data_IF_874828237242
#
_entry.id   IF_874828237242
#
_cell.length_a   1.000
_cell.length_b   1.000
_cell.length_c   1.000
_cell.angle_alpha   90.00
_cell.angle_beta   90.00
_cell.angle_gamma   90.00
#
_symmetry.space_group_name_H-M   'P 1'
#
loop_
_entity.id
_entity.type
_entity.pdbx_description
1 polymer ?
#
# COMPACT_ATOMS: atom_id res chain seq x y z
N UNK A 1 32.93 8.43 14.19
CA UNK A 1 31.74 8.52 13.61
C UNK A 1 31.37 6.62 13.47
N UNK A 2 29.97 6.63 14.39
CA UNK A 2 29.26 5.36 14.39
C UNK A 2 29.17 4.71 12.89
N UNK A 3 29.89 3.20 12.77
CA UNK A 3 29.59 2.04 11.90
C UNK A 3 28.33 2.28 10.91
N UNK A 4 27.91 3.62 9.98
CA UNK A 4 26.52 3.17 9.62
C UNK A 4 26.01 1.92 9.36
N UNK A 5 25.03 2.06 10.33
CA UNK A 5 24.14 0.71 10.01
C UNK A 5 23.72 0.54 8.50
N UNK A 6 24.06 -0.65 7.64
CA UNK A 6 24.34 -0.76 6.66
C UNK A 6 22.77 -1.50 6.02
N UNK A 7 22.01 -1.35 5.17
CA UNK A 7 20.20 -1.72 4.54
C UNK A 7 20.97 -2.71 4.35
N UNK A 8 21.59 -3.71 4.49
CA UNK A 8 21.50 -5.03 4.15
C UNK A 8 20.46 -6.31 3.82
N UNK A 9 19.79 -5.79 4.28
CA UNK A 9 18.00 -6.09 4.27
C UNK A 9 17.29 -5.58 2.83
N UNK A 10 17.69 -4.23 2.86
CA UNK A 10 16.92 -3.49 1.41
C UNK A 10 17.80 -4.40 0.15
N UNK A 11 18.84 -4.58 0.11
CA UNK A 11 20.06 -4.85 -0.94
C UNK A 11 19.17 -6.22 -0.84
N UNK A 12 18.67 -7.29 -0.04
CA UNK A 12 19.09 -8.65 -0.19
C UNK A 12 17.39 -8.73 -1.00
N UNK A 13 16.47 -7.73 -0.72
CA UNK A 13 15.32 -7.44 -1.00
C UNK A 13 15.53 -7.01 -2.45
N UNK A 14 16.13 -5.99 -3.03
CA UNK A 14 16.85 -5.40 -4.20
C UNK A 14 17.63 -6.82 -5.36
N UNK A 15 18.19 -7.80 -4.95
CA UNK A 15 18.14 -8.50 -5.46
C UNK A 15 17.26 -9.90 -5.64
N UNK A 16 16.22 -9.82 -4.96
CA UNK A 16 15.17 -10.65 -4.88
C UNK A 16 13.84 -10.59 -6.36
N UNK A 17 14.10 -8.95 -5.80
CA UNK A 17 12.79 -7.97 -6.61
C UNK A 17 13.23 -8.36 -8.22
N UNK A 18 14.97 -8.31 -7.97
CA UNK A 18 15.37 -7.99 -9.71
C UNK A 18 16.47 -9.12 -10.17
N UNK A 19 16.21 -10.18 -9.23
CA UNK A 19 17.61 -11.36 -9.88
C UNK A 19 18.79 -11.12 -10.03
N UNK A 20 19.35 -9.74 -9.74
CA UNK A 20 20.88 -9.03 -9.81
C UNK A 20 20.63 -7.85 -8.52
N UNK A 21 22.03 -8.19 -8.38
CA UNK A 21 22.60 -6.93 -7.09
C UNK A 21 22.81 -5.87 -7.64
N UNK A 22 21.94 -5.23 -9.01
CA UNK A 22 22.35 -4.12 -9.61
C UNK A 22 21.02 -3.24 -9.65
N UNK A 23 20.62 -3.25 -8.85
CA UNK A 23 18.80 -2.76 -8.73
C UNK A 23 19.79 -1.12 -8.10
N UNK A 24 19.01 -0.06 -8.58
CA UNK A 24 19.14 1.50 -8.30
C UNK A 24 17.67 2.10 -7.85
N UNK A 25 18.09 3.13 -6.87
CA UNK A 25 17.00 3.54 -5.98
C UNK A 25 16.51 4.70 -6.80
N UNK A 26 15.78 5.46 -7.49
CA UNK A 26 15.11 6.57 -8.25
C UNK A 26 13.94 7.51 -7.02
N UNK A 27 14.36 8.49 -6.77
CA UNK A 27 13.75 9.58 -5.93
C UNK A 27 14.38 10.95 -6.63
N UNK A 28 13.12 11.38 -6.35
CA UNK A 28 12.85 13.31 -6.85
C UNK A 28 13.56 13.96 -5.64
N UNK A 29 13.84 13.46 -4.09
CA UNK A 29 14.95 14.19 -3.10
C UNK A 29 16.33 13.74 -3.00
N UNK A 30 17.02 14.77 -3.43
CA UNK A 30 18.68 14.63 -3.62
C UNK A 30 19.02 14.48 -1.84
N UNK A 31 18.75 14.23 -0.66
CA UNK A 31 19.08 14.13 0.16
C UNK A 31 18.24 12.45 0.72
N UNK A 32 17.60 12.06 0.61
CA UNK A 32 16.76 10.51 0.09
C UNK A 32 18.07 9.97 -0.34
N UNK A 33 18.03 10.64 -1.85
CA UNK A 33 19.49 9.96 -2.87
C UNK A 33 20.87 9.56 -1.85
N UNK A 34 21.23 11.02 -1.26
CA UNK A 34 22.54 11.06 -0.58
C UNK A 34 22.59 10.17 0.94
N UNK A 35 21.37 10.26 1.63
CA UNK A 35 21.10 8.89 2.78
C UNK A 35 21.17 7.74 1.88
N UNK A 36 20.53 6.82 1.15
CA UNK A 36 20.87 5.98 0.55
C UNK A 36 22.49 5.61 0.21
N UNK A 37 22.69 6.58 -0.59
CA UNK A 37 24.07 6.49 -0.65
C UNK A 37 25.06 6.25 0.33
N UNK A 38 25.18 6.75 1.31
CA UNK A 38 25.82 7.04 2.71
C UNK A 38 25.21 5.04 3.40
N UNK A 39 24.47 4.89 3.12
CA UNK A 39 24.05 3.50 3.42
C UNK A 39 24.32 2.73 2.72
N UNK A 40 24.85 2.71 2.09
CA UNK A 40 25.33 1.61 0.45
C UNK A 40 24.57 1.48 -0.52
N UNK A 41 23.14 1.80 -0.49
CA UNK A 41 22.44 1.42 -1.62
C UNK A 41 23.11 2.21 -2.86
N UNK A 42 22.69 2.16 -3.80
CA UNK A 42 22.76 2.49 -5.60
C UNK A 42 21.69 3.91 -5.41
N UNK A 43 21.80 5.13 -5.77
CA UNK A 43 20.89 5.55 -5.86
C UNK A 43 21.22 7.01 -6.81
N UNK A 44 19.99 7.18 -7.50
CA UNK A 44 19.80 8.69 -8.59
C UNK A 44 19.14 9.09 -8.36
N UNK A 45 19.16 10.62 -8.87
CA UNK A 45 17.93 11.10 -8.89
C UNK A 45 16.89 11.15 -10.42
N UNK A 46 15.51 11.19 -9.88
CA UNK A 46 15.20 11.99 -11.32
C UNK A 46 14.90 12.81 -12.32
N UNK A 47 15.74 13.90 -11.75
CA UNK A 47 15.92 15.24 -12.47
C UNK A 47 17.08 14.62 -12.99
N UNK A 48 17.99 13.57 -13.09
CA UNK A 48 19.04 12.86 -13.69
C UNK A 48 19.17 12.47 -15.01
N UNK A 49 17.56 11.72 -14.99
CA UNK A 49 17.18 10.40 -15.92
C UNK A 49 16.59 11.94 -17.09
N UNK A 50 15.49 12.31 -16.68
CA UNK A 50 14.40 13.26 -16.99
C UNK A 50 14.92 14.39 -17.91
N UNK A 51 16.39 14.82 -17.23
CA UNK A 51 17.51 16.00 -18.35
C UNK A 51 18.32 15.15 -19.34
N UNK A 52 18.14 14.06 -19.34
CA UNK A 52 18.94 12.78 -20.09
C UNK A 52 20.17 12.72 -20.00
N UNK A 53 20.60 13.66 -18.43
CA UNK A 53 22.10 13.57 -18.28
C UNK A 53 22.56 12.19 -17.83
N UNK A 54 21.66 10.84 -17.46
CA UNK A 54 21.62 9.67 -17.06
C UNK A 54 21.06 8.78 -17.65
N UNK A 55 21.12 7.83 -18.61
CA UNK A 55 20.59 6.76 -19.00
C UNK A 55 19.30 5.89 -17.83
N UNK A 56 18.36 5.81 -17.78
CA UNK A 56 17.79 4.81 -17.28
C UNK A 56 18.00 3.98 -16.85
N UNK A 57 18.38 3.47 -15.57
CA UNK A 57 18.83 2.34 -14.88
C UNK A 57 17.78 1.32 -15.75
N UNK A 58 18.70 0.18 -15.43
CA UNK A 58 17.98 -1.29 -16.23
C UNK A 58 16.78 -1.76 -14.86
N UNK A 59 17.23 -1.63 -13.86
CA UNK A 59 16.82 -1.93 -12.64
C UNK A 59 16.28 -1.14 -11.85
N UNK A 60 15.35 -0.15 -11.33
CA UNK A 60 14.91 0.66 -11.01
C UNK A 60 13.88 0.45 -9.56
N UNK A 61 14.23 0.88 -8.28
CA UNK A 61 13.00 1.18 -7.30
C UNK A 61 12.67 2.36 -7.48
N UNK A 62 11.35 3.02 -8.26
CA UNK A 62 11.58 4.30 -7.93
C UNK A 62 10.33 4.41 -6.90
N UNK A 63 10.77 5.75 -6.08
CA UNK A 63 10.38 6.16 -5.31
C UNK A 63 10.48 7.85 -4.52
N UNK A 64 9.08 7.91 -5.51
CA UNK A 64 8.75 9.27 -5.85
C UNK A 64 7.96 9.94 -4.45
N UNK A 65 8.28 11.48 -4.05
CA UNK A 65 8.02 12.05 -2.80
C UNK A 65 7.16 13.01 -3.33
N UNK A 66 7.14 13.84 -4.51
CA UNK A 66 6.32 14.77 -4.86
C UNK A 66 5.58 14.25 -6.43
N UNK A 67 4.53 13.85 -6.51
CA UNK A 67 4.04 14.18 -8.02
C UNK A 67 4.41 15.04 -8.82
N UNK A 68 4.15 16.37 -8.61
CA UNK A 68 4.14 17.73 -8.84
C UNK A 68 5.23 17.96 -9.68
N UNK A 69 6.25 17.03 -9.67
CA UNK A 69 7.95 17.42 -9.86
C UNK A 69 8.36 16.56 -10.77
N UNK A 70 7.25 15.70 -10.98
CA UNK A 70 7.48 14.41 -12.05
C UNK A 70 6.36 14.35 -12.95
N UNK A 71 6.83 13.81 -14.52
CA UNK A 71 5.88 13.63 -15.89
C UNK A 71 4.70 12.46 -15.39
N UNK A 72 3.58 12.34 -16.16
CA UNK A 72 2.68 11.91 -16.07
C UNK A 72 2.85 10.18 -15.94
N UNK A 73 2.16 9.20 -14.66
CA UNK A 73 2.52 7.94 -15.24
C UNK A 73 3.17 7.49 -16.72
N UNK A 74 2.03 8.15 -17.57
CA UNK A 74 2.78 7.23 -19.34
C UNK A 74 3.96 7.66 -19.41
N UNK A 75 3.54 8.69 -19.42
CA UNK A 75 5.42 9.63 -19.41
C UNK A 75 6.24 9.20 -18.95
N UNK A 76 6.61 8.73 -17.80
CA UNK A 76 7.32 8.07 -16.62
C UNK A 76 7.75 6.51 -17.11
N UNK A 77 6.70 5.86 -17.45
CA UNK A 77 6.52 4.36 -17.71
C UNK A 77 7.03 4.92 -19.39
N UNK A 78 6.88 5.35 -20.43
CA UNK A 78 7.91 5.53 -21.54
C UNK A 78 9.44 5.65 -21.34
N UNK A 79 9.83 6.68 -20.39
CA UNK A 79 10.96 6.87 -19.96
C UNK A 79 11.63 5.61 -19.65
N UNK A 80 11.31 4.97 -18.70
CA UNK A 80 11.35 3.51 -17.99
C UNK A 80 10.86 2.25 -18.89
N UNK A 81 10.71 2.74 -20.04
CA UNK A 81 10.36 1.55 -20.58
C UNK A 81 10.87 0.24 -20.95
N UNK A 82 12.34 0.29 -20.83
CA UNK A 82 13.17 -0.82 -21.23
C UNK A 82 13.90 -1.54 -19.39
N UNK A 83 13.06 -0.46 -18.20
CA UNK A 83 14.06 -0.68 -17.00
C UNK A 83 12.69 -1.87 -16.57
N UNK A 84 13.01 -3.12 -15.18
CA UNK A 84 12.29 -3.38 -14.84
C UNK A 84 12.26 -2.48 -12.82
N UNK A 85 11.27 -2.34 -13.05
CA UNK A 85 10.61 -1.01 -11.99
C UNK A 85 9.73 -1.62 -11.10
N UNK A 86 10.07 -1.55 -9.60
CA UNK A 86 9.65 -1.56 -8.46
C UNK A 86 9.20 -0.30 -8.14
N UNK A 87 7.83 -0.05 -8.06
CA UNK A 87 7.28 1.53 -7.28
C UNK A 87 6.34 1.20 -6.17
N UNK A 88 7.78 2.07 -5.33
CA UNK A 88 7.41 2.55 -3.70
C UNK A 88 6.66 3.42 -4.00
N UNK A 89 5.73 3.98 -3.96
CA UNK A 89 4.67 5.16 -4.38
C UNK A 89 4.53 6.05 -2.79
N UNK A 90 5.68 6.53 -2.35
CA UNK A 90 4.69 7.02 -1.06
C UNK A 90 4.67 8.65 -1.32
N UNK A 91 4.47 9.60 -2.57
CA UNK A 91 4.00 10.53 -2.39
C UNK A 91 2.77 10.36 -3.07
N UNK A 92 1.87 9.32 -2.92
CA UNK A 92 0.53 8.86 -2.49
C UNK A 92 0.53 8.78 -0.91
N UNK A 93 1.27 8.42 0.22
CA UNK A 93 0.75 8.70 1.45
C UNK A 93 1.43 9.85 2.36
N UNK A 94 2.69 10.05 1.65
CA UNK A 94 3.68 11.12 2.13
C UNK A 94 4.36 11.67 1.47
N UNK A 95 5.06 13.02 1.20
CA UNK A 95 6.23 13.65 0.95
C UNK A 95 7.24 13.86 2.09
N UNK A 96 6.98 13.38 2.96
CA UNK A 96 8.20 13.67 4.02
C UNK A 96 9.20 12.37 3.90
N UNK A 97 10.40 13.31 3.56
CA UNK A 97 11.69 12.58 3.76
C UNK A 97 11.79 11.72 4.60
N UNK A 98 11.92 12.00 6.04
CA UNK A 98 12.00 10.84 7.29
C UNK A 98 11.04 9.74 7.19
N UNK A 99 9.74 9.75 6.95
CA UNK A 99 8.61 8.82 6.61
C UNK A 99 9.15 7.92 5.46
N UNK A 100 9.71 8.27 4.45
CA UNK A 100 10.91 8.13 3.29
C UNK A 100 12.13 6.80 3.89
N UNK A 101 12.55 7.79 4.41
CA UNK A 101 13.50 7.13 4.99
C UNK A 101 13.21 5.51 5.85
N UNK A 102 12.11 5.79 6.99
CA UNK A 102 11.10 4.70 7.73
C UNK A 102 10.83 3.85 6.86
N UNK A 103 9.99 4.03 5.50
CA UNK A 103 9.75 3.43 4.48
C UNK A 103 10.71 2.48 4.05
N UNK A 104 12.14 2.44 3.90
CA UNK A 104 13.27 1.96 3.44
C UNK A 104 13.49 1.04 4.51
N UNK A 105 13.70 1.36 5.60
CA UNK A 105 14.15 0.94 6.82
C UNK A 105 13.20 -0.43 7.09
N UNK A 106 12.06 0.00 7.10
CA UNK A 106 10.73 -1.35 6.86
C UNK A 106 10.71 -1.84 5.88
N UNK A 107 11.11 -1.49 4.69
CA UNK A 107 11.40 -2.47 3.07
C UNK A 107 12.93 -2.98 3.31
N UNK A 108 13.97 -2.62 4.51
CA UNK A 108 14.84 -3.47 5.26
C UNK A 108 14.76 -4.99 6.12
N UNK A 109 13.67 -4.20 6.45
CA UNK A 109 13.34 -5.48 7.74
C UNK A 109 12.48 -6.85 7.37
N UNK A 110 11.30 -6.95 6.14
CA UNK A 110 10.67 -7.88 5.62
C UNK A 110 11.70 -8.80 4.60
N UNK A 111 11.17 -9.61 5.53
CA UNK A 111 11.52 -11.07 3.95
C UNK A 111 11.01 -10.94 2.88
N UNK A 112 11.45 -10.44 1.85
CA UNK A 112 10.15 -10.34 0.74
C UNK A 112 9.76 -11.64 0.03
N UNK A 113 10.94 -13.01 0.02
CA UNK A 113 10.55 -14.38 -0.14
C UNK A 113 9.79 -14.86 0.52
N UNK A 114 9.54 -14.79 1.47
CA UNK A 114 8.50 -15.26 2.43
C UNK A 114 7.28 -14.37 2.40
N UNK A 115 7.46 -13.39 2.54
CA UNK A 115 6.00 -12.36 2.11
C UNK A 115 5.15 -12.96 0.50
N UNK A 116 6.04 -13.00 -0.19
CA UNK A 116 5.33 -13.79 -0.94
C UNK A 116 5.17 -15.24 -1.15
N UNK A 117 5.88 -15.89 -0.43
CA UNK A 117 5.35 -17.23 -0.25
C UNK A 117 4.30 -17.22 0.94
N UNK A 118 3.97 -16.09 1.64
CA UNK A 118 2.50 -16.24 2.17
C UNK A 118 1.56 -15.39 1.19
N UNK A 119 1.57 -14.72 0.22
CA UNK A 119 0.37 -14.20 -0.71
C UNK A 119 -0.27 -15.55 -1.57
N UNK A 120 0.90 -16.86 -1.83
CA UNK A 120 0.76 -17.68 -2.47
C UNK A 120 -0.28 -18.61 -1.46
N UNK A 121 0.12 -18.78 -0.22
CA UNK A 121 -0.41 -19.23 0.80
C UNK A 121 -1.96 -19.24 1.12
N UNK A 122 -2.44 -18.17 1.03
CA UNK A 122 -3.24 -16.98 1.00
C UNK A 122 -4.63 -17.72 0.29
N UNK A 123 -3.72 -17.05 -0.93
CA UNK A 123 -4.32 -17.42 -2.65
C UNK A 123 -4.59 -18.52 -2.91
N UNK A 124 -3.75 -19.64 -2.41
CA UNK A 124 -4.45 -21.00 -2.21
C UNK A 124 -5.51 -21.19 -1.27
N UNK A 125 -5.15 -20.74 0.30
CA UNK A 125 -6.40 -20.34 0.69
C UNK A 125 -7.76 -20.11 0.50
N UNK A 126 -7.38 -18.97 -0.32
CA UNK A 126 -9.13 -18.66 -0.93
C UNK A 126 -9.75 -19.12 -1.59
N UNK A 127 -8.58 -19.71 -3.03
CA UNK A 127 -8.79 -20.60 -3.85
C UNK A 127 -9.84 -22.10 -3.48
N UNK A 128 -9.33 -22.52 -2.48
CA UNK A 128 -9.79 -24.18 -2.39
C UNK A 128 -10.76 -23.88 -1.06
N UNK A 129 -11.07 -22.86 -0.74
CA UNK A 129 -12.75 -22.64 0.15
C UNK A 129 -13.84 -22.94 -0.41
N UNK A 130 -14.38 -24.10 0.54
CA UNK A 130 -15.76 -24.30 -0.07
C UNK A 130 -16.87 -24.24 0.72
N UNK A 131 -16.50 -23.07 1.73
CA UNK A 131 -17.71 -23.26 3.16
C UNK A 131 -17.07 -21.02 3.20
N UNK A 132 -17.67 -20.74 3.59
CA UNK A 132 -17.78 -19.21 4.95
C UNK A 132 -16.40 -19.28 5.11
N UNK A 133 -15.79 -18.22 4.94
CA UNK A 133 -14.71 -17.64 5.32
C UNK A 133 -14.42 -16.31 5.80
N UNK A 134 -14.31 -16.28 6.29
CA UNK A 134 -14.10 -14.39 7.25
C UNK A 134 -12.72 -14.63 7.31
N UNK A 135 -12.49 -13.53 8.23
CA UNK A 135 -11.75 -12.48 9.52
C UNK A 135 -12.03 -12.59 10.65
N UNK A 136 -11.27 -13.13 11.90
CA UNK A 136 -10.94 -13.29 13.14
C UNK A 136 -9.90 -12.92 14.03
N UNK A 137 -10.12 -11.58 15.42
CA UNK A 137 -9.05 -11.45 15.90
C UNK A 137 -9.83 -10.92 17.09
N UNK A 138 -9.01 -9.51 18.02
CA UNK A 138 -9.03 -9.46 19.18
C UNK A 138 -10.62 -8.17 18.28
N UNK A 139 -11.85 -8.42 18.89
CA UNK A 139 -12.66 -7.29 18.41
C UNK A 139 -12.65 -7.10 17.17
N UNK A 140 -12.64 -8.04 16.10
CA UNK A 140 -12.82 -8.32 15.00
C UNK A 140 -13.50 -9.72 14.41
N UNK A 141 -14.46 -9.55 14.06
CA UNK A 141 -15.57 -10.87 13.46
C UNK A 141 -16.11 -10.22 12.18
N UNK A 142 -15.38 -10.68 10.99
CA UNK A 142 -16.07 -10.44 9.59
C UNK A 142 -16.61 -11.52 8.76
N UNK A 143 -17.63 -11.64 8.20
CA UNK A 143 -18.17 -12.87 7.35
C UNK A 143 -17.59 -12.45 6.02
N UNK A 144 -16.86 -13.33 5.05
CA UNK A 144 -16.43 -13.24 3.65
C UNK A 144 -17.46 -13.93 2.74
N UNK A 145 -17.55 -13.75 1.84
CA UNK A 145 -18.71 -14.30 1.12
C UNK A 145 -17.45 -14.27 -0.39
N UNK A 146 -17.01 -15.47 -1.21
CA UNK A 146 -16.23 -15.08 -2.65
C UNK A 146 -17.06 -15.11 -3.65
N UNK A 147 -17.06 -14.67 -4.68
CA UNK A 147 -17.25 -14.88 -6.26
C UNK A 147 -16.88 -16.15 -6.55
N UNK A 148 -17.56 -16.54 -7.63
CA UNK A 148 -17.40 -17.94 -8.56
C UNK A 148 -16.48 -17.72 -8.91
N UNK A 149 -15.68 -16.54 -9.92
CA UNK A 149 -14.56 -16.18 -10.23
C UNK A 149 -13.91 -15.07 -9.57
N UNK A 150 -12.77 -15.61 -8.76
CA UNK A 150 -11.97 -14.36 -7.73
C UNK A 150 -11.32 -13.47 -8.53
N UNK A 151 -11.19 -12.56 -8.10
CA UNK A 151 -10.14 -11.49 -9.05
C UNK A 151 -9.22 -11.18 -7.93
N UNK A 152 -7.78 -11.56 -7.86
CA UNK A 152 -6.72 -10.90 -6.87
C UNK A 152 -5.66 -9.79 -7.03
N UNK A 153 -5.59 -9.08 -6.40
CA UNK A 153 -4.07 -8.60 -6.40
C UNK A 153 -3.07 -8.76 -5.65
N UNK A 154 -2.32 -9.13 -6.35
CA UNK A 154 -0.85 -10.12 -5.41
C UNK A 154 0.17 -9.85 -6.40
N UNK A 155 1.28 -10.79 -5.92
CA UNK A 155 2.57 -11.05 -6.77
C UNK A 155 3.10 -12.38 -5.90
N UNK A 156 2.44 -13.82 -6.75
CA UNK A 156 2.93 -15.16 -6.71
C UNK A 156 4.95 -15.27 -7.11
N UNK A 157 5.38 -14.10 -7.30
CA UNK A 157 6.77 -14.54 -7.46
C UNK A 157 7.08 -13.39 -7.36
N UNK A 158 8.93 -13.62 -6.49
CA UNK A 158 9.68 -12.17 -6.25
C UNK A 158 10.43 -11.62 -7.27
N UNK A 159 10.80 -12.13 -8.39
CA UNK A 159 11.31 -11.69 -9.42
C UNK A 159 10.43 -10.61 -10.50
N UNK A 160 10.77 -9.65 -10.73
CA UNK A 160 10.19 -8.82 -12.00
C UNK A 160 10.77 -9.72 -13.70
N UNK A 161 10.20 -9.63 -14.16
CA UNK A 161 10.65 -9.99 -15.98
C UNK A 161 11.27 -8.74 -15.98
N UNK A 162 12.19 -9.10 -17.30
CA UNK A 162 12.42 -7.88 -17.85
C UNK A 162 11.36 -6.56 -18.50
N UNK A 163 11.60 -5.34 -18.26
CA UNK A 163 10.39 -4.10 -18.61
C UNK A 163 9.69 -4.32 -18.14
N UNK A 164 9.19 -5.07 -16.65
CA UNK A 164 7.95 -5.73 -15.89
C UNK A 164 8.21 -4.12 -15.17
N UNK A 165 7.19 -3.79 -14.38
CA UNK A 165 6.98 -2.83 -13.29
C UNK A 165 6.01 -3.26 -12.65
N UNK A 166 5.98 -3.18 -11.14
CA UNK A 166 5.39 -3.53 -9.81
C UNK A 166 5.35 -2.69 -9.23
N UNK A 167 3.82 -2.87 -8.31
CA UNK A 167 3.95 -2.06 -6.86
C UNK A 167 4.73 -2.66 -5.71
N UNK A 168 4.84 -1.95 -4.93
CA UNK A 168 5.41 -2.51 -3.63
C UNK A 168 4.29 -3.19 -2.87
N UNK A 169 3.04 -2.35 -2.90
CA UNK A 169 2.17 -3.26 -2.73
C UNK A 169 1.55 -4.85 -2.73
N UNK A 170 1.56 -4.84 -4.02
CA UNK A 170 1.38 -6.20 -4.48
C UNK A 170 2.72 -7.05 -3.85
N UNK A 171 3.57 -6.85 -3.25
CA UNK A 171 4.31 -7.87 -2.40
C UNK A 171 3.93 -8.08 -0.99
N UNK A 172 3.26 -7.28 -0.52
CA UNK A 172 2.95 -7.52 0.96
C UNK A 172 1.62 -7.67 1.21
N UNK A 173 0.08 -7.63 0.20
CA UNK A 173 -0.92 -7.77 0.26
C UNK A 173 -1.82 -8.80 -0.30
N UNK A 174 -2.60 -9.59 -0.23
CA UNK A 174 -3.75 -10.36 -0.87
C UNK A 174 -4.80 -9.38 -0.93
N UNK A 175 -4.60 -8.60 -1.86
CA UNK A 175 -6.17 -7.58 -2.07
C UNK A 175 -7.41 -8.40 -3.35
N UNK A 176 -8.37 -8.06 -2.57
CA UNK A 176 -9.78 -8.01 -3.45
C UNK A 176 -10.76 -7.00 -3.39
N UNK A 177 -10.92 -6.78 -4.40
CA UNK A 177 -11.73 -5.00 -5.20
C UNK A 177 -12.78 -5.66 -4.97
N UNK A 178 -13.98 -5.54 -3.88
CA UNK A 178 -15.74 -5.65 -4.13
C UNK A 178 -16.35 -4.57 -4.46
N UNK A 179 -15.57 -3.73 -4.97
CA UNK A 179 -16.29 -2.22 -6.09
C UNK A 179 -15.92 -1.55 -6.83
N UNK A 180 -16.16 -1.71 -7.90
CA UNK A 180 -15.10 -1.08 -8.94
C UNK A 180 -14.91 0.28 -9.20
N UNK A 181 -14.20 0.94 -10.33
CA UNK A 181 -14.19 2.49 -10.40
C UNK A 181 -15.10 3.16 -10.70
N UNK A 182 -16.33 3.06 -11.24
CA UNK A 182 -17.53 3.27 -11.41
C UNK A 182 -18.30 3.36 -10.25
N UNK A 183 -17.71 2.77 -8.74
CA UNK A 183 -18.64 3.07 -7.63
C UNK A 183 -19.23 1.78 -7.52
N UNK A 184 -19.69 0.55 -8.74
CA UNK A 184 -20.66 -0.44 -8.54
C UNK A 184 -19.96 -1.65 -7.26
N UNK A 185 -20.69 -1.85 -6.50
CA UNK A 185 -21.00 -2.82 -5.67
C UNK A 185 -20.75 -3.88 -6.28
N UNK A 186 -19.60 -4.89 -6.39
CA UNK A 186 -19.80 -6.53 -6.45
C UNK A 186 -20.92 -7.27 -5.77
N UNK A 187 -21.65 -8.02 -6.09
CA UNK A 187 -22.85 -8.26 -4.86
C UNK A 187 -22.41 -9.48 -4.48
N UNK A 188 -21.31 -9.96 -5.36
CA UNK A 188 -21.00 -11.84 -5.10
C UNK A 188 -20.06 -11.73 -4.20
N UNK A 189 -19.17 -10.97 -4.65
CA UNK A 189 -17.77 -10.50 -3.59
C UNK A 189 -18.32 -9.75 -2.08
N UNK A 190 -18.48 -10.02 -0.85
CA UNK A 190 -18.63 -9.37 0.22
C UNK A 190 -18.62 -9.66 1.28
N UNK A 191 -18.15 -8.69 2.12
CA UNK A 191 -17.68 -8.71 3.22
C UNK A 191 -19.03 -7.59 4.63
N UNK A 192 -19.24 -8.32 5.96
CA UNK A 192 -20.15 -8.14 6.72
C UNK A 192 -19.85 -8.16 7.56
N UNK A 193 -19.62 -7.88 9.25
CA UNK A 193 -19.17 -8.09 10.26
C UNK A 193 -18.99 -6.46 11.10
N UNK A 194 -17.79 -6.86 12.31
CA UNK A 194 -17.33 -6.16 12.97
C UNK A 194 -15.85 -5.66 12.65
N UNK A 195 -15.34 -4.56 12.91
CA UNK A 195 -14.13 -4.61 12.67
C UNK A 195 -13.46 -3.45 13.49
N UNK A 196 -12.30 -3.79 14.23
CA UNK A 196 -11.70 -2.91 15.42
C UNK A 196 -10.35 -2.67 14.37
N UNK A 197 -10.96 -0.98 14.40
CA UNK A 197 -9.37 -0.48 14.06
C UNK A 197 -8.65 -0.31 14.79
N UNK A 198 -7.54 -0.19 14.56
CA UNK A 198 -6.11 -0.03 15.34
C UNK A 198 -5.22 0.78 14.45
N UNK A 199 -5.18 1.15 13.09
CA UNK A 199 -4.56 2.77 12.24
C UNK A 199 -5.85 2.55 11.14
N UNK A 200 -5.32 4.00 10.86
CA UNK A 200 -5.87 4.61 9.67
C UNK A 200 -5.16 5.05 9.06
N UNK A 201 -5.03 4.68 7.24
CA UNK A 201 -3.71 5.30 6.36
C UNK A 201 -4.86 6.21 5.38
N UNK A 202 -4.07 6.99 4.79
CA UNK A 202 -5.07 7.41 3.40
C UNK A 202 -4.11 7.91 2.02
N UNK A 203 -4.31 7.73 1.35
CA UNK A 203 -3.76 7.83 -0.34
C UNK A 203 -4.64 8.46 -1.29
N UNK A 204 -3.47 9.28 -2.07
CA UNK A 204 -4.49 9.84 -2.98
C UNK A 204 -3.37 8.87 -4.21
N UNK A 205 -4.46 9.17 -5.56
CA UNK A 205 -3.40 8.60 -6.83
C UNK A 205 -2.67 9.75 -7.50
N UNK A 206 -1.69 9.18 -8.07
CA UNK A 206 -1.08 10.46 -8.97
C UNK A 206 -1.60 11.58 -10.18
N UNK A 207 -2.39 10.63 -10.41
CA UNK A 207 -3.23 11.68 -11.04
C UNK A 207 -4.48 12.08 -10.75
N UNK A 208 -5.04 11.82 -9.45
CA UNK A 208 -5.88 12.81 -8.86
C UNK A 208 -5.33 14.45 -8.82
N UNK A 209 -6.47 15.02 -9.55
CA UNK A 209 -5.98 16.46 -10.27
C UNK A 209 -7.38 17.61 -9.75
N UNK A 210 -6.54 18.70 -9.45
CA UNK A 210 -8.15 20.02 -9.40
C UNK A 210 -8.28 19.98 -7.31
N UNK A 211 -9.62 20.07 -7.68
CA UNK A 211 -10.53 20.91 -6.19
C UNK A 211 -10.73 19.36 -5.44
N UNK A 212 -10.16 18.31 -5.78
CA UNK A 212 -10.21 16.87 -5.52
C UNK A 212 -8.88 16.46 -5.10
N UNK A 213 -8.10 16.64 -5.09
CA UNK A 213 -6.56 16.33 -5.05
C UNK A 213 -6.14 17.68 -3.88
N UNK A 214 -7.03 18.49 -3.88
CA UNK A 214 -6.42 19.81 -2.96
C UNK A 214 -7.44 19.32 -1.24
N UNK A 215 -8.01 18.39 -1.28
CA UNK A 215 -8.21 17.33 0.07
C UNK A 215 -7.70 17.15 0.91
N UNK A 216 -6.35 16.35 -0.14
CA UNK A 216 -5.56 15.40 0.77
C UNK A 216 -4.88 15.57 1.80
N UNK A 217 -4.81 17.04 2.56
CA UNK A 217 -4.61 17.68 3.87
C UNK A 217 -5.64 17.72 4.87
N UNK A 218 -6.92 17.94 3.95
CA UNK A 218 -7.87 17.96 5.59
C UNK A 218 -8.14 16.25 5.19
N UNK A 219 -7.51 15.45 4.23
CA UNK A 219 -7.87 13.29 4.51
C UNK A 219 -6.80 13.04 5.86
N UNK A 220 -5.62 13.77 5.80
CA UNK A 220 -4.66 13.63 6.40
C UNK A 220 -4.65 14.03 8.08
N UNK A 221 -5.37 15.11 8.07
CA UNK A 221 -6.12 15.77 9.19
C UNK A 221 -6.76 14.39 9.76
N UNK A 222 -8.33 14.27 9.09
CA UNK A 222 -8.90 13.23 9.42
C UNK A 222 -7.92 11.93 9.83
N UNK A 223 -7.37 11.68 9.16
CA UNK A 223 -6.99 10.11 9.48
C UNK A 223 -6.10 9.99 10.98
N UNK A 224 -4.77 11.32 10.76
CA UNK A 224 -4.15 11.48 12.25
C UNK A 224 -5.11 11.66 13.58
N UNK A 225 -6.73 11.81 13.22
CA UNK A 225 -6.96 12.33 14.37
C UNK A 225 -7.92 10.84 14.89
N UNK A 226 -8.29 9.88 13.91
CA UNK A 226 -8.69 8.76 14.22
C UNK A 226 -7.52 7.92 14.36
N UNK A 227 -6.38 8.18 13.66
CA UNK A 227 -5.10 6.99 14.83
C UNK A 227 -4.88 7.62 16.10
N UNK A 228 -5.23 8.88 16.64
CA UNK A 228 -5.28 8.89 17.72
C UNK A 228 -6.36 8.46 18.83
N UNK A 229 -7.22 8.32 18.11
CA UNK A 229 -8.82 7.58 18.53
C UNK A 229 -8.70 6.20 18.99
N UNK A 230 -7.99 5.57 17.86
CA UNK A 230 -7.41 4.30 17.90
C UNK A 230 -7.40 3.61 19.15
N UNK A 231 -8.11 2.39 19.50
CA UNK A 231 -8.62 1.49 19.25
C UNK A 231 -10.19 2.33 18.65
N UNK A 232 -10.65 1.75 17.18
CA UNK A 232 -12.08 2.13 16.82
C UNK A 232 -12.61 0.89 16.17
N UNK A 233 -13.98 1.22 16.47
CA UNK A 233 -14.85 -0.01 16.03
C UNK A 233 -16.06 0.50 14.97
N UNK A 234 -15.82 -0.72 13.69
CA UNK A 234 -17.23 0.00 12.91
C UNK A 234 -17.84 -1.58 12.44
N UNK A 235 -19.57 -1.07 11.75
CA UNK A 235 -20.05 -2.38 11.08
C UNK A 235 -19.89 -1.95 10.11
N UNK A 236 -19.97 -3.32 9.70
CA UNK A 236 -20.29 -3.18 7.97
C UNK A 236 -21.36 -4.29 7.36
N UNK A 237 -21.95 -3.97 6.54
CA UNK A 237 -23.61 -4.37 5.84
C UNK A 237 -23.27 -4.44 4.39
N UNK A 238 -22.78 -5.70 4.27
CA UNK A 238 -22.44 -6.31 2.27
C UNK A 238 -21.93 -4.87 1.76
N UNK A 239 -20.54 -4.81 2.15
CA UNK A 239 -19.71 -3.94 1.48
C UNK A 239 -20.38 -2.48 1.87
N UNK A 240 -20.20 -2.25 2.82
CA UNK A 240 -20.39 -0.46 3.14
C UNK A 240 -19.91 -0.70 5.30
N UNK A 241 -19.54 0.45 4.91
CA UNK A 241 -19.59 0.95 6.25
C UNK A 241 -20.82 1.47 7.02
N UNK A 242 -21.18 1.05 7.87
CA UNK A 242 -23.08 1.73 8.35
C UNK A 242 -23.05 1.95 9.55
N UNK A 243 -21.71 1.67 10.52
CA UNK A 243 -21.78 2.48 12.06
C UNK A 243 -20.10 2.52 12.31
N UNK A 244 -19.72 3.82 13.37
CA UNK A 244 -18.80 3.82 14.03
C UNK A 244 -17.60 4.37 13.91
N UNK A 245 -18.07 5.36 12.53
CA UNK A 245 -16.74 6.12 12.46
C UNK A 245 -17.49 7.78 12.97
N UNK A 246 -18.32 7.48 13.99
CA UNK A 246 -18.59 8.99 14.77
C UNK A 246 -18.62 10.09 14.07
N UNK A 247 -17.95 10.74 14.76
CA UNK A 247 -17.40 12.21 13.78
C UNK A 247 -16.82 12.45 12.54
N UNK A 248 -16.49 11.54 12.30
CA UNK A 248 -15.37 11.47 10.75
C UNK A 248 -16.37 10.96 9.92
N UNK A 249 -17.50 10.50 10.14
CA UNK A 249 -18.07 10.06 8.79
C UNK A 249 -18.52 10.89 8.06
N UNK A 250 -18.90 12.78 7.73
CA UNK A 250 -19.25 13.06 7.14
C UNK A 250 -17.78 13.71 6.18
N UNK A 251 -16.87 13.72 6.82
CA UNK A 251 -15.51 14.00 6.31
C UNK A 251 -14.93 13.17 5.54
N UNK A 252 -14.95 11.73 6.07
CA UNK A 252 -14.67 10.43 5.49
C UNK A 252 -15.30 10.66 3.94
N UNK A 253 -16.40 10.69 3.52
CA UNK A 253 -17.85 10.43 2.83
C UNK A 253 -16.93 11.40 1.46
N UNK A 254 -17.09 13.15 2.44
CA UNK A 254 -16.62 14.18 1.47
C UNK A 254 -15.55 14.12 0.88
N UNK A 255 -14.12 13.35 1.55
CA UNK A 255 -13.17 13.17 1.13
C UNK A 255 -12.65 12.09 0.01
N UNK A 256 -13.23 10.76 0.27
CA UNK A 256 -13.51 9.44 -0.23
C UNK A 256 -13.52 9.11 -1.76
N UNK A 257 -14.96 10.12 -1.74
CA UNK A 257 -15.87 10.11 -3.22
C UNK A 257 -16.89 10.10 -2.60
N UNK A 258 -17.92 10.85 -2.84
CA UNK A 258 -19.49 10.90 -1.91
C UNK A 258 -20.14 10.14 -3.09
N UNK A 259 -19.90 8.90 -4.03
CA UNK A 259 -20.57 8.48 -5.29
C UNK A 259 -20.38 7.04 -4.63
N UNK A 260 -19.33 6.58 -3.77
CA UNK A 260 -19.04 5.51 -3.02
C UNK A 260 -19.93 5.41 -1.71
N UNK A 261 -20.51 6.31 -1.14
CA UNK A 261 -21.30 6.58 0.06
C UNK A 261 -20.79 5.37 0.69
N UNK A 262 -19.67 5.46 1.49
CA UNK A 262 -18.91 4.18 2.04
C UNK A 262 -18.77 3.21 1.85
N UNK A 263 -18.80 2.57 0.62
CA UNK A 263 -18.51 0.87 0.28
C UNK A 263 -17.40 0.98 0.45
N UNK A 264 -16.64 -0.52 0.79
CA UNK A 264 -15.32 -0.60 0.97
C UNK A 264 -15.09 -0.98 -0.61
N UNK A 265 -13.92 -0.35 -0.56
CA UNK A 265 -13.78 -0.45 -2.49
C UNK A 265 -11.90 -1.33 -2.40
N UNK A 266 -12.04 -2.10 -0.97
CA UNK A 266 -10.60 -2.99 -1.47
C UNK A 266 -10.59 -3.67 0.14
N UNK A 267 -10.62 -5.20 -0.09
CA UNK A 267 -9.95 -5.98 1.02
C UNK A 267 -8.91 -6.85 0.79
N UNK A 268 -8.15 -6.77 1.67
CA UNK A 268 -6.55 -6.72 1.81
C UNK A 268 -6.18 -7.63 3.00
N UNK A 269 -5.42 -8.43 2.49
CA UNK A 269 -4.61 -9.32 4.13
C UNK A 269 -2.93 -8.83 3.62
N UNK A 270 -2.47 -8.64 4.86
CA UNK A 270 -0.89 -7.94 4.95
C UNK A 270 -0.67 -9.43 5.20
N UNK A 271 0.68 -9.20 4.04
CA UNK A 271 1.94 -10.37 4.37
C UNK A 271 2.95 -9.67 4.23
N UNK A 272 3.43 -8.65 4.84
CA UNK A 272 5.01 -8.01 4.82
C UNK A 272 5.43 -8.39 6.16
N UNK A 273 5.13 -9.47 6.80
CA UNK A 273 5.18 -9.90 7.88
C UNK A 273 6.06 -9.36 8.99
N UNK A 274 5.55 -7.74 9.23
CA UNK A 274 6.43 -7.40 10.10
C UNK A 274 5.79 -7.13 11.37
N UNK A 275 6.72 -7.06 12.65
CA UNK A 275 6.24 -7.43 13.81
C UNK A 275 5.10 -6.10 14.29
N UNK A 276 4.06 -5.86 14.80
CA UNK A 276 3.34 -4.86 14.49
C UNK A 276 3.07 -4.32 15.64
N UNK A 277 4.46 -4.50 16.60
CA UNK A 277 5.07 -4.11 17.96
C UNK A 277 6.21 -3.16 17.56
N UNK A 278 7.17 -3.61 16.23
CA UNK A 278 7.55 -2.66 16.04
C UNK A 278 7.57 -1.45 14.63
N UNK A 279 6.20 -1.21 13.97
CA UNK A 279 5.47 -0.74 13.39
C UNK A 279 5.42 1.03 13.67
N UNK A 280 5.73 1.74 13.68
CA UNK A 280 5.22 3.31 14.04
C UNK A 280 3.71 3.55 13.49
N UNK A 281 2.81 2.61 13.80
CA UNK A 281 1.45 3.27 13.49
C UNK A 281 0.75 4.45 13.26
N UNK A 282 1.70 5.77 14.14
CA UNK A 282 1.45 7.25 13.60
C UNK A 282 1.61 7.53 12.71
N UNK A 283 1.96 7.18 12.00
CA UNK A 283 2.81 7.64 10.46
C UNK A 283 2.13 6.79 9.49
N UNK A 284 1.80 8.32 8.48
CA UNK A 284 1.01 7.48 7.30
C UNK A 284 2.04 7.32 6.45
N UNK A 285 2.56 5.77 6.18
CA UNK A 285 3.44 5.42 5.60
C UNK A 285 2.33 3.91 4.68
N UNK A 286 3.30 3.77 3.28
CA UNK A 286 2.85 2.65 2.55
C UNK A 286 3.02 1.70 3.23
N UNK A 287 4.38 1.27 4.36
CA UNK A 287 4.84 -0.43 4.51
C UNK A 287 4.02 -0.69 5.35
N UNK A 288 3.29 0.22 6.33
CA UNK A 288 2.68 -0.09 7.71
C UNK A 288 0.95 -0.78 6.84
N UNK A 289 0.75 -0.18 5.51
CA UNK A 289 -0.70 -1.10 5.01
C UNK A 289 -0.19 -2.88 5.18
N UNK A 290 0.63 -3.29 4.60
CA UNK A 290 0.67 -4.62 4.31
C UNK A 290 2.11 -5.28 5.12
N UNK A 291 1.94 -4.71 6.79
CA UNK A 291 2.71 -5.31 8.05
C UNK A 291 2.04 -6.07 8.13
N UNK A 292 1.04 -6.29 9.02
CA UNK A 292 0.18 -7.47 9.40
C UNK A 292 -1.54 -7.52 9.43
N UNK A 293 -2.07 -8.53 9.30
CA UNK A 293 -3.85 -8.20 9.73
C UNK A 293 -4.36 -8.22 8.50
N UNK A 294 -5.46 -7.51 8.44
CA UNK A 294 -5.94 -7.23 7.13
C UNK A 294 -6.39 -5.33 7.76
N UNK A 295 -6.94 -5.22 5.93
CA UNK A 295 -7.17 -3.88 5.82
C UNK A 295 -8.35 -3.63 5.46
N UNK A 296 -9.18 -2.62 5.25
CA UNK A 296 -10.41 -2.32 4.80
C UNK A 296 -10.30 -0.96 3.60
N UNK A 297 -10.51 -1.13 2.50
CA UNK A 297 -10.02 0.81 2.09
C UNK A 297 -12.04 1.21 1.81
N UNK A 298 -11.97 2.26 1.75
CA UNK A 298 -12.84 3.60 1.09
C UNK A 298 -12.35 4.59 -0.04
N UNK A 299 -12.89 4.92 -1.20
CA UNK A 299 -12.21 5.33 -2.11
C UNK A 299 -11.49 4.84 -3.32
N UNK A 300 -11.16 5.57 -4.29
CA UNK A 300 -10.30 4.32 -5.21
C UNK A 300 -8.87 5.30 -5.55
N UNK A 301 -8.40 6.46 -4.47
CA UNK A 301 -7.60 7.37 -4.93
C UNK A 301 -7.44 8.13 -6.19
N UNK A 302 -8.12 7.69 -6.96
CA UNK A 302 -8.84 8.23 -8.41
C UNK A 302 -9.70 9.30 -8.85
N UNK A 303 -10.65 9.35 -8.14
CA UNK A 303 -11.91 9.96 -7.61
C UNK A 303 -12.41 10.41 -6.35
N UNK A 304 -11.03 10.56 -5.51
CA UNK A 304 -11.13 10.64 -3.99
C UNK A 304 -9.98 9.71 -3.16
N UNK A 305 -9.86 10.21 -1.88
CA UNK A 305 -8.70 9.96 -0.90
C UNK A 305 -8.92 8.22 -1.07
N UNK A 306 -8.33 7.70 -0.80
CA UNK A 306 -8.69 6.30 -0.25
C UNK A 306 -8.39 6.16 1.40
N UNK A 307 -8.88 5.66 2.08
CA UNK A 307 -8.62 4.96 3.19
C UNK A 307 -8.09 4.03 3.23
N UNK A 308 -7.46 3.62 3.99
CA UNK A 308 -6.95 2.25 4.22
C UNK A 308 -7.27 1.97 6.46
N UNK A 309 -8.56 1.12 6.45
CA UNK A 309 -8.47 1.15 8.34
C UNK A 309 -8.05 -0.57 8.20
N UNK A 310 -7.05 -0.27 9.58
CA UNK A 310 -6.18 -1.62 9.26
C UNK A 310 -6.61 -2.07 10.98
N UNK A 311 -6.49 -3.31 10.26
CA UNK A 311 -6.88 -4.78 11.67
C UNK A 311 -5.44 -5.21 11.87
N UNK A 312 -4.97 -5.18 12.66
CA UNK A 312 -3.53 -5.36 12.74
C UNK A 312 -3.28 -7.25 13.43
N UNK A 313 -4.33 -7.24 13.90
CA UNK A 313 -4.55 -8.66 14.70
C UNK A 313 -5.42 -9.69 13.83
N UNK A 314 -5.78 -9.59 12.99
CA UNK A 314 -7.32 -10.20 12.35
C UNK A 314 -6.83 -11.01 11.35
N UNK A 315 -7.32 -12.39 11.56
CA UNK A 315 -6.33 -13.09 10.33
C UNK A 315 -7.51 -13.90 9.41
N UNK A 316 -7.55 -14.28 8.72
CA UNK A 316 -8.26 -15.18 7.65
C UNK A 316 -8.42 -16.47 8.29
N UNK A 317 -9.59 -16.74 8.55
CA UNK A 317 -10.30 -18.04 9.44
C UNK A 317 -11.35 -19.05 8.30
N UNK A 318 -11.10 -19.95 8.05
CA UNK A 318 -12.12 -21.01 6.93
C UNK A 318 -12.88 -21.12 8.38
N UNK A 319 -14.45 -21.09 8.44
CA UNK A 319 -15.90 -21.46 9.20
C UNK A 319 -16.65 -22.63 8.87
#
# INVERSE_FOLDING_TARGET
>A
MPEGTRLSGAEANLRAVFGADDGCVLTDDPGLAAWLAEHGLRAATFDGVLSGREAPPARAVAVPLDYGRLPSRLELRDILSASSVLWISLASFSGDPEIARYAIEKFSEIDLNSAVATNRRIITQLLLSHGDIGFSGPGTDLSLRLPEVLQLSSRTRAALLPDEHSTIGNYFEVAMSPTDLAGRIDSELSVSGTLRIDSVLVARHRELQGARADRFEAAGEIAASMRNACPLYVTIEDNRFVDGFGPWADGIDATSGPEYRAAVTEIAIGTGLLDPAQVDWSLNCLLNEGAAGIHLGVGNGLNGMHFDFISTEARLVTR
#
